data_IF_912988108461
#
_entry.id   IF_912988108461
#
_cell.length_a   1.000
_cell.length_b   1.000
_cell.length_c   1.000
_cell.angle_alpha   90.00
_cell.angle_beta   90.00
_cell.angle_gamma   90.00
#
_symmetry.space_group_name_H-M   'P 1'
#
loop_
_entity.id
_entity.type
_entity.pdbx_description
1 polymer ?
#
# COMPACT_ATOMS: atom_id res chain seq x y z
N UNK A 1 -1.89 11.69 16.73
CA UNK A 1 -2.73 10.15 16.21
C UNK A 1 -4.53 10.29 16.98
N UNK A 2 -3.80 10.65 18.58
CA UNK A 2 -5.18 10.28 19.57
C UNK A 2 -6.49 11.05 19.09
N UNK A 3 -6.50 12.38 18.56
CA UNK A 3 -7.26 13.17 18.30
C UNK A 3 -8.78 12.41 17.23
N UNK A 4 -7.70 11.93 15.89
CA UNK A 4 -8.73 11.52 14.94
C UNK A 4 -9.58 10.22 15.64
N UNK A 5 -9.20 9.51 17.12
CA UNK A 5 -9.90 8.59 17.20
C UNK A 5 -10.71 9.11 18.57
N UNK A 6 -10.29 10.16 19.30
CA UNK A 6 -11.58 10.93 19.80
C UNK A 6 -12.99 11.25 19.20
N UNK A 7 -12.43 12.33 17.97
CA UNK A 7 -13.31 12.19 17.10
C UNK A 7 -14.04 11.59 16.46
N UNK A 8 -13.79 10.18 16.50
CA UNK A 8 -15.08 9.07 16.42
C UNK A 8 -15.64 8.36 17.05
N UNK A 9 -15.10 8.91 18.21
CA UNK A 9 -15.96 8.41 20.03
C UNK A 9 -17.33 9.30 20.39
N UNK A 10 -16.38 10.62 19.94
CA UNK A 10 -17.71 11.79 20.06
C UNK A 10 -18.90 11.72 19.00
N UNK A 11 -18.84 10.82 17.53
CA UNK A 11 -19.54 10.60 17.05
C UNK A 11 -20.64 9.28 17.34
N UNK A 12 -20.27 8.33 18.20
CA UNK A 12 -21.18 6.99 18.64
C UNK A 12 -22.06 7.14 19.49
N UNK A 13 -23.65 7.10 19.29
CA UNK A 13 -24.33 7.12 20.66
C UNK A 13 -23.95 6.13 21.77
N UNK A 14 -24.41 5.57 22.75
CA UNK A 14 -24.35 4.98 24.28
C UNK A 14 -24.10 3.52 23.75
N UNK A 15 -25.09 3.41 22.73
CA UNK A 15 -25.62 1.73 22.42
C UNK A 15 -24.39 1.47 21.68
N UNK A 16 -23.91 2.26 20.49
CA UNK A 16 -22.83 2.02 19.98
C UNK A 16 -21.50 1.86 20.61
N UNK A 17 -20.90 2.94 21.39
CA UNK A 17 -19.75 2.97 22.20
C UNK A 17 -20.05 1.67 22.85
N UNK A 18 -21.40 1.28 23.77
CA UNK A 18 -21.33 -0.02 24.93
C UNK A 18 -20.86 -1.61 23.99
N UNK A 19 -20.81 -1.45 22.76
CA UNK A 19 -21.08 -2.21 21.56
C UNK A 19 -19.47 -2.09 21.19
N UNK A 20 -18.72 -1.59 20.74
CA UNK A 20 -17.10 -1.16 21.01
C UNK A 20 -16.31 -1.20 22.24
N UNK A 21 -16.60 -0.90 23.26
CA UNK A 21 -16.19 -1.41 24.12
C UNK A 21 -16.53 -2.75 24.62
N UNK A 22 -17.65 -3.61 23.92
CA UNK A 22 -17.28 -5.05 24.48
C UNK A 22 -16.66 -5.69 22.97
N UNK A 23 -16.30 -5.38 22.07
CA UNK A 23 -15.30 -5.54 20.99
C UNK A 23 -13.93 -5.62 21.54
N UNK A 24 -13.59 -4.14 22.23
CA UNK A 24 -12.36 -4.31 22.64
C UNK A 24 -12.16 -5.14 23.20
N UNK A 25 -12.86 -5.16 24.72
CA UNK A 25 -12.78 -6.49 26.00
C UNK A 25 -13.04 -7.47 25.01
N UNK A 26 -13.54 -7.94 24.37
CA UNK A 26 -13.49 -9.66 23.32
C UNK A 26 -11.99 -9.46 22.65
N UNK A 27 -10.93 -8.73 22.26
CA UNK A 27 -9.74 -8.68 21.81
C UNK A 27 -9.89 -8.06 20.32
N UNK A 28 -11.02 -7.13 20.07
CA UNK A 28 -11.42 -6.21 18.84
C UNK A 28 -12.09 -7.01 17.91
N UNK A 29 -12.29 -8.46 17.65
CA UNK A 29 -12.38 -9.57 16.89
C UNK A 29 -13.37 -8.31 15.50
N UNK A 30 -14.05 -7.76 15.49
CA UNK A 30 -15.30 -7.51 14.77
C UNK A 30 -14.26 -6.45 14.19
N UNK A 31 -13.74 -4.96 14.92
CA UNK A 31 -12.81 -4.13 14.26
C UNK A 31 -11.87 -4.64 13.69
N UNK A 32 -11.02 -6.12 14.30
CA UNK A 32 -10.15 -6.38 13.45
C UNK A 32 -10.14 -6.92 11.78
N UNK A 33 -11.63 -7.45 11.50
CA UNK A 33 -11.97 -8.01 10.48
C UNK A 33 -12.97 -6.99 9.76
N UNK A 34 -13.17 -6.06 10.30
CA UNK A 34 -13.54 -4.70 9.22
C UNK A 34 -12.12 -3.94 8.86
N UNK A 35 -11.10 -4.04 9.83
CA UNK A 35 -9.74 -3.31 9.28
C UNK A 35 -9.34 -3.87 8.00
N UNK A 36 -9.27 -5.72 8.25
CA UNK A 36 -8.52 -6.35 7.14
C UNK A 36 -9.60 -6.18 5.69
N UNK A 37 -10.76 -6.36 6.02
CA UNK A 37 -11.72 -6.25 5.08
C UNK A 37 -11.55 -4.43 4.03
N UNK A 38 -11.28 -3.50 4.62
CA UNK A 38 -11.17 -2.14 4.20
C UNK A 38 -9.86 -1.96 3.62
N UNK A 39 -8.79 -2.57 4.11
CA UNK A 39 -7.16 -2.62 4.04
C UNK A 39 -7.24 -3.93 2.47
N UNK A 40 -8.04 -4.73 2.08
CA UNK A 40 -8.10 -5.59 1.22
C UNK A 40 -8.77 -4.87 0.17
N UNK A 41 -9.71 -3.80 0.25
CA UNK A 41 -10.56 -2.94 -0.47
C UNK A 41 -10.00 -2.07 -0.98
N UNK A 42 -9.03 -1.61 -0.33
CA UNK A 42 -7.76 0.20 -0.45
C UNK A 42 -6.94 -1.08 -1.55
N UNK A 43 -6.45 -2.54 -1.34
CA UNK A 43 -5.45 -2.65 -2.41
C UNK A 43 -5.97 -3.23 -4.03
N UNK A 44 -7.65 -3.76 -3.69
CA UNK A 44 -7.85 -3.25 -4.99
C UNK A 44 -8.23 -2.15 -5.66
N UNK A 45 -8.48 -1.21 -4.74
CA UNK A 45 -8.36 0.48 -5.55
C UNK A 45 -7.64 0.52 -6.92
N UNK A 46 -7.82 0.46 -7.66
CA UNK A 46 -6.53 0.66 -8.87
C UNK A 46 -6.00 2.35 -8.52
N UNK A 47 -4.70 2.32 -9.03
CA UNK A 47 -3.79 3.94 -9.05
C UNK A 47 -4.56 4.55 -10.01
N UNK A 48 -5.19 6.06 -10.37
CA UNK A 48 -5.67 6.39 -11.19
C UNK A 48 -4.86 7.15 -12.22
N UNK A 49 -3.11 6.92 -11.95
CA UNK A 49 -2.39 7.23 -12.90
C UNK A 49 -1.25 6.45 -13.45
N UNK A 50 -0.56 6.50 -14.33
CA UNK A 50 0.38 5.84 -14.73
C UNK A 50 1.72 6.11 -13.72
N UNK A 51 2.43 4.60 -12.90
CA UNK A 51 3.52 5.16 -12.20
C UNK A 51 4.78 5.59 -13.31
N UNK A 52 4.48 5.07 -14.27
CA UNK A 52 5.74 5.28 -15.41
C UNK A 52 5.49 6.78 -16.13
N UNK A 53 4.77 7.00 -16.70
CA UNK A 53 4.37 8.26 -18.12
C UNK A 53 3.24 9.21 -16.87
N UNK A 54 2.61 9.12 -15.96
CA UNK A 54 1.85 9.86 -15.37
C UNK A 54 0.77 9.68 -15.76
N UNK A 55 0.45 8.64 -17.43
CA UNK A 55 -0.90 9.30 -18.02
C UNK A 55 -2.15 8.52 -17.24
N UNK A 56 -3.18 8.80 -17.27
CA UNK A 56 -4.29 8.84 -16.34
C UNK A 56 -5.09 6.75 -17.08
N UNK A 57 -5.19 6.27 -15.97
CA UNK A 57 -5.22 4.92 -16.24
C UNK A 57 -6.70 4.66 -16.42
N UNK A 58 -7.13 4.60 -17.65
CA UNK A 58 -8.82 3.62 -17.32
C UNK A 58 -8.91 2.38 -17.40
N UNK A 59 -9.03 2.00 -16.23
CA UNK A 59 -9.70 0.59 -15.79
C UNK A 59 -10.86 -0.48 -16.65
N UNK A 60 -11.70 0.54 -17.52
CA UNK A 60 -12.20 -0.06 -18.80
C UNK A 60 -11.58 -0.58 -19.80
N UNK A 61 -10.36 -0.08 -19.89
CA UNK A 61 -9.76 -0.58 -21.10
C UNK A 61 -9.00 -1.66 -20.60
N UNK A 62 -8.35 -2.64 -21.52
CA UNK A 62 -8.23 -4.28 -21.06
C UNK A 62 -6.61 -4.41 -21.02
N UNK A 63 -5.83 -3.06 -21.04
CA UNK A 63 -4.42 -3.65 -21.08
C UNK A 63 -3.75 -2.55 -20.00
N UNK A 64 -3.90 -2.66 -18.70
CA UNK A 64 -3.51 -1.72 -17.65
C UNK A 64 -3.07 -2.96 -16.19
N UNK A 65 -1.84 -2.53 -16.11
CA UNK A 65 -1.16 -3.50 -15.49
C UNK A 65 -0.76 -2.78 -13.84
N UNK A 66 -0.80 -4.15 -13.02
CA UNK A 66 -0.60 -3.53 -11.28
C UNK A 66 0.19 -4.44 -11.13
N UNK A 67 1.30 -4.06 -10.31
CA UNK A 67 2.62 -4.37 -9.69
C UNK A 67 2.05 -3.90 -7.68
N UNK A 68 2.03 -5.28 -7.12
CA UNK A 68 2.26 -5.13 -6.01
C UNK A 68 3.49 -5.61 -5.24
N UNK A 69 4.16 -4.72 -4.46
CA UNK A 69 5.83 -5.13 -3.62
C UNK A 69 5.91 -5.20 -2.17
N UNK A 70 6.53 -5.37 -1.59
CA UNK A 70 7.05 -4.94 -0.37
C UNK A 70 6.64 -6.13 0.72
N UNK A 71 6.81 -6.30 1.88
CA UNK A 71 6.63 -6.71 2.97
C UNK A 71 5.21 -6.80 2.79
N UNK A 72 4.44 -8.02 3.98
CA UNK A 72 2.98 -7.88 4.21
C UNK A 72 2.22 -6.51 4.96
N UNK A 73 3.28 -5.65 5.75
CA UNK A 73 2.69 -4.96 6.38
C UNK A 73 3.03 -3.15 5.24
N UNK A 74 4.04 -3.76 4.52
CA UNK A 74 4.41 -2.40 4.05
C UNK A 74 3.99 -2.37 2.50
N UNK A 75 3.11 -2.80 2.03
CA UNK A 75 2.76 -3.30 0.22
C UNK A 75 2.70 -2.17 -0.45
N UNK A 76 3.50 -1.66 -1.07
CA UNK A 76 3.10 -0.53 -2.39
C UNK A 76 2.76 -0.70 -3.58
N UNK A 77 1.93 -0.13 -4.05
CA UNK A 77 1.55 -0.30 -5.60
C UNK A 77 2.01 0.53 -7.12
N UNK A 78 1.95 -0.19 -7.72
CA UNK A 78 2.42 0.82 -9.11
C UNK A 78 1.67 -0.05 -10.25
N UNK A 79 0.75 1.13 -10.84
CA UNK A 79 -0.06 0.77 -11.84
C UNK A 79 0.26 1.40 -12.62
N UNK A 80 0.00 0.78 -14.05
CA UNK A 80 0.61 0.76 -15.46
C UNK A 80 -0.27 0.75 -17.07
N UNK A 81 -0.03 1.89 -17.75
CA UNK A 81 -1.21 2.03 -18.92
C UNK A 81 -1.27 0.87 -19.74
N UNK A 82 0.04 0.23 -19.89
CA UNK A 82 0.33 -0.57 -20.63
C UNK A 82 1.66 -1.66 -20.30
N UNK A 83 1.90 -3.04 -21.50
CA UNK A 83 3.37 -3.71 -21.35
C UNK A 83 4.67 -3.04 -21.30
N UNK A 84 4.76 -1.98 -21.91
CA UNK A 84 6.11 -1.02 -22.02
C UNK A 84 6.70 0.05 -21.28
N UNK A 85 5.11 0.43 -20.62
CA UNK A 85 5.63 1.50 -19.40
C UNK A 85 5.58 0.10 -18.14
N UNK A 86 5.10 -1.07 -18.17
CA UNK A 86 5.95 -1.75 -17.02
C UNK A 86 6.86 -2.79 -17.16
N UNK A 87 7.82 -2.76 -18.53
CA UNK A 87 8.71 -2.66 -18.71
C UNK A 87 9.73 -1.90 -18.38
N UNK A 88 9.58 -0.87 -18.72
CA UNK A 88 10.85 0.62 -18.57
C UNK A 88 11.04 0.68 -17.03
N UNK A 89 9.38 0.69 -16.44
CA UNK A 89 9.53 0.33 -14.79
C UNK A 89 10.42 -0.61 -14.10
N UNK A 90 10.62 -2.19 -15.22
CA UNK A 90 11.41 -2.93 -13.84
C UNK A 90 12.74 -2.87 -14.60
N UNK A 91 13.20 -2.58 -16.00
CA UNK A 91 14.31 -2.57 -15.75
C UNK A 91 15.17 -1.44 -15.06
N UNK A 92 14.35 0.00 -14.49
CA UNK A 92 14.99 0.86 -13.76
C UNK A 92 14.62 0.70 -12.69
N UNK A 93 14.19 -0.32 -12.52
CA UNK A 93 13.74 -1.03 -10.85
C UNK A 93 15.29 -1.86 -11.02
N UNK A 94 15.52 -2.72 -11.99
CA UNK A 94 16.78 -3.99 -11.88
C UNK A 94 17.58 -2.74 -11.68
N UNK A 95 18.10 -1.38 -12.69
CA UNK A 95 19.44 -0.99 -12.51
C UNK A 95 19.44 0.01 -10.96
N UNK A 96 18.56 -0.04 -10.71
CA UNK A 96 18.45 0.60 -8.98
C UNK A 96 19.27 -0.68 -7.91
N UNK A 97 18.78 -1.53 -8.31
CA UNK A 97 19.64 -3.35 -7.16
C UNK A 97 20.55 -3.12 -7.57
N UNK A 98 21.16 -2.70 -8.82
CA UNK A 98 22.59 -3.09 -9.07
C UNK A 98 23.29 -1.93 -8.53
N UNK A 99 23.47 -0.50 -8.95
CA UNK A 99 23.50 0.43 -8.18
C UNK A 99 24.00 -0.04 -6.98
N UNK A 100 22.82 -0.33 -5.58
CA UNK A 100 23.11 -0.30 -4.55
C UNK A 100 24.10 -1.15 -4.02
N UNK A 101 23.94 -2.27 -4.71
CA UNK A 101 25.24 -3.71 -4.45
C UNK A 101 26.58 -3.00 -4.96
N UNK A 102 26.14 -2.59 -6.01
CA UNK A 102 28.15 -2.00 -6.12
C UNK A 102 28.64 -1.06 -5.32
N UNK A 103 27.59 -0.45 -4.67
CA UNK A 103 27.57 1.09 -3.62
C UNK A 103 27.70 0.55 -2.59
N UNK A 104 27.53 -0.47 -1.61
CA UNK A 104 27.45 -1.36 -0.43
C UNK A 104 28.99 -1.97 -1.07
N UNK A 105 29.36 -2.80 -1.73
CA UNK A 105 30.57 -3.33 -1.86
C UNK A 105 31.96 -2.21 -2.08
N UNK A 106 31.96 -0.86 -2.59
CA UNK A 106 32.72 0.45 -2.79
C UNK A 106 32.87 0.57 -1.56
N UNK A 107 32.32 0.40 -0.43
CA UNK A 107 32.02 0.94 1.02
C UNK A 107 32.12 -0.28 1.72
N UNK A 108 32.98 -1.42 1.46
CA UNK A 108 33.34 -2.26 2.65
C UNK A 108 34.82 -2.45 2.25
N UNK A 109 34.98 -1.88 0.99
CA UNK A 109 36.63 -2.28 0.48
C UNK A 109 37.51 -0.71 1.13
N UNK A 110 36.79 0.29 1.58
CA UNK A 110 37.29 1.21 2.23
C UNK A 110 37.41 0.89 3.85
N UNK A 111 37.08 0.29 4.05
CA UNK A 111 37.66 0.14 5.92
C UNK A 111 38.14 -1.46 5.79
N UNK A 112 38.95 -1.74 4.83
CA UNK A 112 39.91 -2.66 4.47
C UNK A 112 41.22 -2.14 4.19
#
# INVERSE_FOLDING_TARGET
>A
MSRRFEDVMDILDYNELMRFKNDLDSGAITLKKLLEEKIKNKLKEHEKVCATCSSELNFYKTNNYTLIFGPDDFKKKASFCGLDCLEYFLIKLKNMKIKQKEDNVSNMDRYL
#
